data_IF_671133068305
#
_entry.id   IF_671133068305
#
_cell.length_a   1.000
_cell.length_b   1.000
_cell.length_c   1.000
_cell.angle_alpha   90.00
_cell.angle_beta   90.00
_cell.angle_gamma   90.00
#
_symmetry.space_group_name_H-M   'P 1'
#
loop_
_entity.id
_entity.type
_entity.pdbx_description
1 polymer ?
#
# COMPACT_ATOMS: atom_id res chain seq x y z
N UNK A 1 -6.12 -12.34 -28.39
CA UNK A 1 -5.40 -11.20 -26.98
C UNK A 1 -4.08 -11.32 -27.34
N UNK A 2 -3.36 -10.14 -27.97
CA UNK A 2 -1.62 -10.43 -28.24
C UNK A 2 -0.93 -10.14 -26.73
N UNK A 3 0.73 -10.75 -27.12
CA UNK A 3 1.30 -11.43 -25.87
C UNK A 3 1.13 -10.33 -24.92
N UNK A 4 1.40 -8.80 -25.48
CA UNK A 4 1.69 -7.56 -25.18
C UNK A 4 0.34 -6.96 -23.91
N UNK A 5 -0.75 -7.76 -24.39
CA UNK A 5 -1.75 -7.22 -23.43
C UNK A 5 -2.38 -8.06 -22.81
N UNK A 6 -1.92 -9.33 -22.84
CA UNK A 6 -1.60 -10.62 -21.31
C UNK A 6 -0.72 -10.45 -20.47
N UNK A 7 0.73 -9.58 -20.82
CA UNK A 7 1.31 -9.08 -19.61
C UNK A 7 1.29 -7.96 -19.07
N UNK A 8 0.58 -6.68 -19.67
CA UNK A 8 -0.14 -5.81 -19.16
C UNK A 8 -1.29 -6.05 -18.15
N UNK A 9 -2.24 -7.12 -18.88
CA UNK A 9 -2.65 -7.26 -17.70
C UNK A 9 -2.73 -8.28 -16.73
N UNK A 10 -1.52 -9.16 -16.63
CA UNK A 10 -0.49 -9.79 -15.39
C UNK A 10 -0.53 -8.49 -14.30
N UNK A 11 0.09 -7.98 -15.08
CA UNK A 11 0.91 -6.70 -14.06
C UNK A 11 0.17 -5.68 -13.47
N UNK A 12 -1.32 -5.38 -14.13
CA UNK A 12 -2.69 -4.85 -13.20
C UNK A 12 -3.04 -5.84 -12.38
N UNK A 13 -2.85 -6.95 -12.76
CA UNK A 13 -3.61 -8.10 -11.39
C UNK A 13 -3.10 -8.34 -10.30
N UNK A 14 -1.17 -8.05 -10.53
CA UNK A 14 -0.55 -8.25 -9.53
C UNK A 14 -0.31 -6.95 -8.52
N UNK A 15 -0.60 -5.97 -9.63
CA UNK A 15 -1.03 -4.23 -8.34
C UNK A 15 -2.14 -4.40 -7.93
N UNK A 16 -3.36 -5.13 -8.52
CA UNK A 16 -4.58 -4.94 -7.70
C UNK A 16 -4.50 -6.13 -6.65
N UNK A 17 -3.61 -7.02 -6.10
CA UNK A 17 -3.63 -8.00 -5.65
C UNK A 17 -2.85 -7.72 -4.64
N UNK A 18 -2.07 -6.90 -4.71
CA UNK A 18 -1.08 -6.59 -4.00
C UNK A 18 -1.38 -5.12 -3.10
N UNK A 19 -2.54 -4.28 -3.47
CA UNK A 19 -3.31 -3.40 -2.79
C UNK A 19 -4.47 -3.96 -2.04
N UNK A 20 -4.99 -5.16 -2.59
CA UNK A 20 -5.64 -6.28 -1.49
C UNK A 20 -5.53 -6.28 -0.79
N UNK A 21 -4.36 -7.17 -0.80
CA UNK A 21 -3.57 -8.08 0.31
C UNK A 21 -2.76 -6.42 1.30
N UNK A 22 -2.45 -5.53 1.21
CA UNK A 22 -2.12 -4.49 1.87
C UNK A 22 -3.12 -3.59 2.67
N UNK A 23 -3.95 -3.67 1.54
CA UNK A 23 -5.75 -3.04 2.58
C UNK A 23 -6.13 -4.42 3.51
N UNK A 24 -6.19 -5.63 3.30
CA UNK A 24 -6.60 -6.26 4.06
C UNK A 24 -5.52 -6.48 5.49
N UNK A 25 -4.62 -5.88 5.44
CA UNK A 25 -3.29 -5.64 6.51
C UNK A 25 -3.90 -4.63 7.19
N UNK A 26 -4.63 -3.69 6.91
CA UNK A 26 -4.71 -2.40 7.87
C UNK A 26 -5.07 -2.71 9.18
N UNK A 27 -6.16 -3.70 9.41
CA UNK A 27 -6.68 -3.98 11.15
C UNK A 27 -5.35 -4.29 11.80
N UNK A 28 -4.78 -5.51 10.95
CA UNK A 28 -2.99 -5.64 11.76
C UNK A 28 -2.63 -4.29 11.98
N UNK A 29 -2.36 -3.47 11.33
CA UNK A 29 -1.75 -2.65 11.66
C UNK A 29 -2.23 -1.35 12.79
N UNK A 30 -3.44 -1.05 12.24
CA UNK A 30 -4.24 -0.72 13.82
C UNK A 30 -4.32 -1.44 15.08
N UNK A 31 -4.27 -3.20 15.31
CA UNK A 31 -4.16 -3.35 16.34
C UNK A 31 -2.67 -3.52 17.17
N UNK A 32 -1.32 -3.36 16.45
CA UNK A 32 -0.37 -3.39 16.42
C UNK A 32 -0.28 -1.36 17.44
N UNK A 33 -0.62 -1.03 17.01
CA UNK A 33 -1.02 0.34 17.36
C UNK A 33 -1.60 1.01 18.29
N UNK A 34 -2.37 0.16 18.15
CA UNK A 34 -4.07 0.14 19.58
C UNK A 34 -2.41 -0.51 20.82
N UNK A 35 -2.33 -1.55 20.19
CA UNK A 35 -1.67 -2.51 21.66
C UNK A 35 -0.28 -1.52 22.09
N UNK A 36 0.61 -0.46 21.16
CA UNK A 36 1.68 0.01 21.45
C UNK A 36 0.97 1.60 22.34
N UNK A 37 0.11 2.29 22.23
CA UNK A 37 -0.86 3.21 22.33
C UNK A 37 -1.66 3.06 23.24
N UNK A 38 -2.18 2.18 23.50
CA UNK A 38 -3.18 1.29 24.84
C UNK A 38 -2.62 0.99 25.96
N UNK A 39 -3.39 0.64 27.40
CA UNK A 39 -3.01 1.02 28.27
C UNK A 39 -2.18 -0.38 29.16
N UNK A 40 -1.71 -1.33 28.37
CA UNK A 40 -1.09 -2.16 28.70
C UNK A 40 0.59 -2.92 27.99
N UNK A 41 1.08 -1.62 27.68
CA UNK A 41 2.95 -1.97 27.05
C UNK A 41 3.22 -0.46 27.82
N UNK A 42 4.18 -0.73 28.13
CA UNK A 42 5.52 0.84 28.21
C UNK A 42 6.03 1.12 26.90
N UNK A 43 5.07 2.66 27.44
CA UNK A 43 6.39 3.71 26.89
C UNK A 43 5.21 4.97 25.93
N UNK A 44 4.37 4.97 25.92
CA UNK A 44 3.80 6.33 24.77
C UNK A 44 2.23 7.16 25.51
N UNK A 45 2.83 8.34 26.36
CA UNK A 45 1.77 8.66 27.06
C UNK A 45 1.63 10.40 26.13
N UNK A 46 0.65 11.09 25.94
CA UNK A 46 0.55 12.41 25.62
C UNK A 46 0.75 12.43 24.13
N UNK A 47 1.53 13.07 23.61
CA UNK A 47 1.45 13.45 22.42
C UNK A 47 2.10 12.43 20.89
N UNK A 48 2.87 11.56 21.95
CA UNK A 48 3.78 10.60 21.48
C UNK A 48 2.69 9.26 20.58
N UNK A 49 1.35 8.94 21.43
CA UNK A 49 0.45 8.24 21.47
C UNK A 49 -0.24 9.04 20.24
N UNK A 50 -0.91 10.38 20.28
CA UNK A 50 -1.70 10.77 19.12
C UNK A 50 -0.81 10.43 17.58
N UNK A 51 0.86 11.03 17.48
CA UNK A 51 1.15 10.36 16.47
C UNK A 51 1.82 9.27 15.86
N UNK A 52 1.22 8.16 17.04
CA UNK A 52 1.33 6.69 16.79
C UNK A 52 -0.13 6.18 15.94
N UNK A 53 -1.27 6.95 16.32
CA UNK A 53 -2.41 6.76 15.91
C UNK A 53 -2.79 7.58 13.98
N UNK A 54 -1.79 8.38 13.59
CA UNK A 54 -1.60 8.49 12.40
C UNK A 54 -0.93 7.41 11.36
N UNK A 55 -0.24 6.19 12.15
CA UNK A 55 0.04 5.40 11.34
C UNK A 55 -0.60 4.63 10.67
N UNK A 56 -1.55 4.17 10.74
CA UNK A 56 -2.98 3.37 10.10
C UNK A 56 -2.87 4.33 8.96
N UNK A 57 -3.06 5.50 8.89
CA UNK A 57 -3.49 6.45 7.96
C UNK A 57 -2.64 6.32 7.21
N UNK A 58 -1.12 7.20 7.62
CA UNK A 58 -0.05 6.65 6.54
C UNK A 58 0.73 5.54 5.92
N UNK A 59 -0.16 4.18 6.60
CA UNK A 59 -0.19 3.12 5.94
C UNK A 59 -0.70 2.83 4.41
N UNK A 60 -2.32 3.31 4.95
CA UNK A 60 -2.95 3.09 3.53
C UNK A 60 -2.86 4.02 2.73
N UNK A 61 -2.74 5.49 3.01
CA UNK A 61 -1.25 6.28 1.85
C UNK A 61 -0.64 5.34 1.33
N UNK A 62 0.45 4.72 1.95
CA UNK A 62 1.83 4.21 1.35
C UNK A 62 1.17 2.93 -0.11
N UNK A 63 0.20 2.39 0.66
CA UNK A 63 -0.76 1.05 0.15
C UNK A 63 -1.36 1.72 -1.62
N UNK A 64 -1.76 3.01 -1.24
CA UNK A 64 -2.30 3.83 -2.29
C UNK A 64 -1.22 4.04 -3.36
N UNK A 65 -0.48 4.63 -2.98
CA UNK A 65 0.84 5.20 -3.44
C UNK A 65 1.64 4.30 -4.34
N UNK A 66 1.77 3.68 -3.55
CA UNK A 66 2.55 2.27 -4.50
C UNK A 66 1.85 1.20 -5.71
N UNK A 67 0.35 1.51 -5.01
CA UNK A 67 -0.32 0.92 -6.47
C UNK A 67 -0.30 1.56 -7.31
N UNK A 68 -0.71 3.31 -7.14
CA UNK A 68 -0.72 3.99 -8.09
C UNK A 68 0.33 4.02 -9.08
N UNK A 69 1.53 3.82 -8.46
CA UNK A 69 2.76 4.23 -8.98
C UNK A 69 3.56 3.13 -9.62
N UNK A 70 2.62 1.75 -9.17
CA UNK A 70 3.43 0.46 -10.08
C UNK A 70 2.11 0.62 -11.53
N UNK A 71 0.77 1.22 -11.11
CA UNK A 71 0.20 1.10 -12.59
C UNK A 71 0.32 1.85 -13.18
N UNK A 72 1.03 3.30 -13.05
CA UNK A 72 1.43 4.28 -13.36
C UNK A 72 3.12 3.91 -14.45
N UNK A 73 3.57 3.07 -13.92
CA UNK A 73 4.76 2.72 -14.39
C UNK A 73 4.60 1.73 -15.50
N UNK A 74 3.18 0.93 -15.16
CA UNK A 74 3.15 -0.34 -16.08
C UNK A 74 2.60 0.35 -17.67
N UNK A 75 1.67 1.55 -17.11
CA UNK A 75 1.06 2.34 -18.75
C UNK A 75 1.92 3.03 -18.78
N UNK A 76 2.84 3.75 -18.15
CA UNK A 76 4.17 4.37 -18.89
C UNK A 76 5.21 4.21 -19.56
N UNK A 77 5.97 3.03 -19.25
CA UNK A 77 6.73 1.81 -19.24
C UNK A 77 6.43 1.19 -20.43
N UNK A 78 4.78 1.19 -20.79
CA UNK A 78 4.25 0.68 -21.91
C UNK A 78 4.28 1.31 -23.21
N UNK A 79 4.37 2.95 -23.15
CA UNK A 79 4.48 4.18 -23.63
C UNK A 79 5.99 4.36 -24.29
N UNK A 80 7.05 3.84 -23.31
CA UNK A 80 8.23 4.39 -23.71
C UNK A 80 9.04 2.82 -24.26
N UNK A 81 8.72 1.67 -24.54
CA UNK A 81 9.05 0.87 -25.38
C UNK A 81 7.85 0.42 -26.94
N UNK A 82 7.28 1.39 -26.63
CA UNK A 82 6.70 1.47 -28.39
C UNK A 82 7.46 2.58 -29.11
N UNK A 83 8.15 3.21 -28.40
CA UNK A 83 8.67 4.70 -29.50
C UNK A 83 10.07 3.71 -29.65
N UNK A 84 10.74 3.22 -28.84
CA UNK A 84 12.05 2.66 -29.63
C UNK A 84 11.88 1.33 -29.86
#
# INVERSE_FOLDING_TARGET
>A
MSASMRSKMGQLITAFLLCIVGLALTPTVQEQVNAVTGSGGNNLTGAAAAIAKLIPMFWVFGIIGVTVGLVYITLAGGILRRRV
#
